data_IF_355373503887
#
_entry.id   IF_355373503887
#
_cell.length_a   1.000
_cell.length_b   1.000
_cell.length_c   1.000
_cell.angle_alpha   90.00
_cell.angle_beta   90.00
_cell.angle_gamma   90.00
#
_symmetry.space_group_name_H-M   'P 1'
#
loop_
_entity.id
_entity.type
_entity.pdbx_description
1 polymer ?
#
# COMPACT_ATOMS: atom_id res chain seq x y z
N UNK A 1 -17.28 23.71 -6.85
CA UNK A 1 -17.19 21.78 -6.51
C UNK A 1 -16.30 21.26 -6.13
N UNK A 2 -16.49 20.19 -5.32
CA UNK A 2 -15.89 19.36 -4.56
C UNK A 2 -15.61 18.11 -5.26
N UNK A 3 -14.34 17.86 -5.66
CA UNK A 3 -13.72 16.28 -6.13
C UNK A 3 -12.94 15.72 -5.71
N UNK A 4 -12.72 14.49 -6.49
CA UNK A 4 -12.06 12.91 -6.16
C UNK A 4 -10.89 13.02 -7.42
N UNK A 5 -9.84 12.83 -7.28
CA UNK A 5 -8.69 12.86 -8.53
C UNK A 5 -8.88 11.00 -8.96
N UNK A 6 -9.28 10.89 -10.00
CA UNK A 6 -9.72 9.25 -10.18
C UNK A 6 -8.11 9.32 -11.09
N UNK A 7 -7.68 9.91 -11.95
CA UNK A 7 -6.69 10.01 -12.78
C UNK A 7 -5.52 10.74 -12.75
N UNK A 8 -4.14 10.68 -13.10
CA UNK A 8 -3.31 11.53 -12.86
C UNK A 8 -2.22 11.62 -14.06
N UNK A 9 -2.46 12.56 -15.05
CA UNK A 9 -1.39 12.28 -16.15
C UNK A 9 -0.34 13.44 -16.18
N UNK A 10 -0.02 13.70 -15.25
CA UNK A 10 0.63 14.95 -14.85
C UNK A 10 0.43 16.45 -15.58
N UNK A 11 -0.70 16.78 -16.54
CA UNK A 11 -1.13 17.85 -16.72
C UNK A 11 -2.41 17.80 -16.82
N UNK A 12 -3.04 16.39 -16.89
CA UNK A 12 -4.51 16.45 -17.50
C UNK A 12 -4.75 15.66 -15.87
N UNK A 13 -6.03 15.59 -14.99
CA UNK A 13 -6.53 14.95 -14.20
C UNK A 13 -8.29 14.65 -14.28
N UNK A 14 -8.71 13.65 -14.39
CA UNK A 14 -9.93 13.16 -14.38
C UNK A 14 -10.29 13.38 -13.03
N UNK A 15 -11.24 14.21 -12.81
CA UNK A 15 -11.89 14.35 -11.02
C UNK A 15 -13.54 13.70 -11.68
N UNK A 16 -14.17 13.14 -10.10
CA UNK A 16 -15.57 12.78 -10.19
C UNK A 16 -15.70 14.30 -9.22
N UNK A 17 -17.38 14.50 -9.10
CA UNK A 17 -17.78 15.57 -8.35
C UNK A 17 -18.19 14.62 -7.27
N UNK A 18 -17.60 14.71 -6.03
CA UNK A 18 -18.32 13.99 -4.73
C UNK A 18 -19.74 14.00 -4.92
N UNK A 19 -20.67 15.13 -5.14
CA UNK A 19 -21.87 14.86 -4.47
C UNK A 19 -22.69 14.22 -5.97
N UNK A 20 -22.78 14.28 -7.47
CA UNK A 20 -23.41 13.83 -8.56
C UNK A 20 -22.45 12.48 -9.11
N UNK A 21 -21.29 12.30 -8.99
CA UNK A 21 -20.40 11.47 -9.33
C UNK A 21 -19.93 11.68 -11.14
N UNK A 22 -20.37 12.65 -11.19
CA UNK A 22 -19.78 13.25 -12.28
C UNK A 22 -18.24 13.37 -13.22
N UNK A 23 -18.13 12.50 -13.99
CA UNK A 23 -16.71 13.21 -14.31
C UNK A 23 -16.23 14.03 -15.03
N UNK A 24 -15.18 14.63 -14.73
CA UNK A 24 -14.72 16.30 -15.38
C UNK A 24 -12.94 16.32 -15.43
N UNK A 25 -12.46 16.58 -16.93
CA UNK A 25 -11.28 16.29 -17.30
C UNK A 25 -10.64 17.71 -16.82
N UNK A 26 -9.90 17.91 -15.79
CA UNK A 26 -9.34 18.73 -15.15
C UNK A 26 -7.88 19.39 -15.48
N UNK A 27 -7.75 20.45 -15.74
CA UNK A 27 -6.41 21.34 -15.58
C UNK A 27 -5.82 21.78 -14.31
N UNK A 28 -4.76 22.62 -13.88
CA UNK A 28 -4.58 23.07 -12.77
C UNK A 28 -5.17 24.79 -13.63
N UNK A 29 -5.28 25.50 -12.59
CA UNK A 29 -4.97 27.07 -13.12
C UNK A 29 -3.60 27.31 -12.78
N UNK A 30 -2.93 27.98 -13.70
CA UNK A 30 -1.79 28.03 -13.81
C UNK A 30 -0.95 29.33 -12.88
N UNK A 31 -1.90 30.10 -11.99
CA UNK A 31 -1.00 30.61 -10.60
C UNK A 31 -0.93 29.43 -9.32
N UNK A 32 -1.48 28.63 -9.05
CA UNK A 32 -1.52 27.16 -8.79
C UNK A 32 0.33 26.32 -8.63
N UNK A 33 1.17 27.16 -8.74
CA UNK A 33 2.61 26.82 -7.86
C UNK A 33 2.24 26.75 -6.80
N UNK A 34 1.93 25.57 -6.40
CA UNK A 34 2.24 25.31 -4.71
C UNK A 34 3.55 25.61 -3.99
N UNK A 35 3.69 26.99 -3.32
CA UNK A 35 4.49 27.50 -2.30
C UNK A 35 5.16 25.86 -1.35
N UNK A 36 6.08 25.58 -1.75
CA UNK A 36 6.82 24.57 -1.00
C UNK A 36 6.65 23.19 -1.40
N UNK A 37 6.27 23.25 -2.28
CA UNK A 37 6.44 21.40 -3.13
C UNK A 37 6.85 21.49 -4.31
N UNK A 38 8.22 20.90 -4.08
CA UNK A 38 9.33 20.48 -5.25
C UNK A 38 8.74 19.32 -6.05
N UNK A 39 7.51 18.88 -6.24
CA UNK A 39 7.22 17.96 -6.82
C UNK A 39 6.76 18.18 -8.67
N UNK A 40 7.25 17.50 -9.53
CA UNK A 40 7.16 17.92 -10.51
C UNK A 40 5.31 17.45 -11.21
N UNK A 41 4.70 16.67 -10.41
CA UNK A 41 3.25 16.48 -10.36
C UNK A 41 3.01 16.85 -8.87
N UNK A 42 1.98 17.96 -8.74
CA UNK A 42 1.44 18.21 -7.43
C UNK A 42 0.09 17.45 -6.89
N UNK A 43 -0.61 16.96 -8.35
CA UNK A 43 -1.94 16.11 -7.66
C UNK A 43 -1.81 14.47 -7.81
N UNK A 44 -2.16 13.83 -7.34
CA UNK A 44 -2.01 12.41 -7.38
C UNK A 44 -3.79 12.02 -7.39
N UNK A 45 -3.86 10.51 -7.55
CA UNK A 45 -5.06 9.81 -7.73
C UNK A 45 -5.12 10.12 -6.02
N UNK A 46 -6.35 10.13 -5.59
CA UNK A 46 -6.91 9.93 -4.39
C UNK A 46 -7.05 11.60 -3.78
N UNK A 47 -6.76 12.22 -4.54
CA UNK A 47 -6.57 13.81 -3.65
C UNK A 47 -7.99 14.18 -3.92
N UNK A 48 -8.21 14.71 -2.93
CA UNK A 48 -9.78 15.75 -2.72
C UNK A 48 -9.36 17.28 -3.28
N UNK A 49 -10.07 17.20 -4.29
CA UNK A 49 -9.74 18.84 -4.88
C UNK A 49 -11.26 19.40 -4.22
N UNK A 50 -10.52 21.38 -4.91
CA UNK A 50 -11.92 22.06 -5.35
C UNK A 50 -11.73 21.99 -6.57
N UNK A 51 -12.61 22.28 -7.70
CA UNK A 51 -12.68 22.75 -8.97
C UNK A 51 -13.72 23.53 -9.54
N UNK A 52 -13.69 24.32 -10.70
CA UNK A 52 -14.62 24.96 -11.13
C UNK A 52 -14.99 24.32 -12.41
N UNK A 53 -16.14 24.23 -13.54
CA UNK A 53 -16.32 23.81 -14.67
C UNK A 53 -16.68 24.61 -15.49
N UNK A 54 -15.75 24.96 -16.32
CA UNK A 54 -15.72 25.98 -17.64
C UNK A 54 -16.70 25.58 -18.67
N UNK A 55 -16.89 24.69 -19.18
CA UNK A 55 -17.47 24.07 -19.96
C UNK A 55 -17.44 22.61 -20.84
N UNK A 56 -19.02 22.24 -20.55
CA UNK A 56 -19.17 20.50 -21.03
C UNK A 56 -18.53 19.84 -19.89
N UNK A 57 -17.94 19.09 -20.24
CA UNK A 57 -16.76 18.61 -19.07
C UNK A 57 -15.47 18.94 -18.60
N UNK A 58 -15.05 19.86 -18.79
CA UNK A 58 -13.85 20.97 -18.76
C UNK A 58 -13.49 21.47 -17.22
N UNK A 59 -12.43 21.61 -16.51
CA UNK A 59 -12.93 21.85 -15.97
C UNK A 59 -11.31 22.57 -15.13
N UNK A 60 -10.95 23.13 -14.32
CA UNK A 60 -9.99 23.68 -13.56
C UNK A 60 -10.08 23.15 -11.95
N UNK A 61 -9.05 22.89 -11.84
CA UNK A 61 -8.27 22.77 -10.23
C UNK A 61 -8.46 23.81 -9.41
N UNK A 62 -8.60 24.10 -8.85
CA UNK A 62 -8.57 25.88 -7.91
C UNK A 62 -8.28 25.24 -6.44
N UNK A 63 -8.55 24.44 -5.96
CA UNK A 63 -7.55 23.46 -4.78
C UNK A 63 -6.96 22.49 -4.68
N UNK A 64 -6.10 21.75 -3.72
CA UNK A 64 -5.73 20.70 -3.39
C UNK A 64 -6.45 21.06 -1.97
N UNK A 65 -6.94 19.91 -1.74
CA UNK A 65 -7.29 19.82 0.20
C UNK A 65 -6.03 18.89 0.97
N UNK A 66 -6.24 18.92 2.32
CA UNK A 66 -4.78 18.34 3.01
C UNK A 66 -5.35 16.63 2.72
N UNK A 67 -4.02 16.17 2.46
CA UNK A 67 -4.07 14.39 2.89
C UNK A 67 -4.22 13.68 4.19
N UNK A 68 -4.80 13.12 4.00
CA UNK A 68 -4.70 11.89 5.50
C UNK A 68 -3.29 11.57 5.41
N UNK A 69 -2.98 10.67 4.81
CA UNK A 69 -1.92 10.34 4.03
C UNK A 69 -1.58 10.43 2.39
N UNK A 70 -0.21 9.56 1.80
CA UNK A 70 -0.04 9.50 0.57
C UNK A 70 0.85 8.41 0.41
N UNK A 71 1.05 7.86 -0.72
CA UNK A 71 2.48 7.22 -0.94
C UNK A 71 3.51 7.69 -2.35
N UNK A 72 4.08 7.72 -1.91
CA UNK A 72 5.88 8.39 -2.98
C UNK A 72 6.24 7.05 -3.24
N UNK A 73 6.65 7.56 -4.82
CA UNK A 73 7.83 6.64 -5.21
C UNK A 73 9.22 7.63 -5.69
N UNK A 74 10.23 7.07 -5.40
CA UNK A 74 11.43 7.98 -5.46
C UNK A 74 11.51 7.80 -7.37
N UNK A 75 12.48 9.30 -7.65
CA UNK A 75 12.81 9.09 -9.29
C UNK A 75 13.97 8.30 -9.51
N UNK A 76 14.02 7.53 -10.18
CA UNK A 76 15.56 6.30 -10.57
C UNK A 76 16.63 7.59 -10.84
N UNK A 77 16.04 8.48 -11.73
CA UNK A 77 16.60 9.42 -12.60
C UNK A 77 16.91 11.10 -11.90
N UNK A 78 16.43 11.25 -11.00
CA UNK A 78 16.75 12.76 -10.24
C UNK A 78 16.76 12.34 -8.73
N UNK A 79 18.17 12.33 -8.52
CA UNK A 79 18.39 11.81 -6.83
C UNK A 79 17.49 12.36 -5.50
N UNK A 80 16.80 13.79 -5.74
CA UNK A 80 15.73 14.45 -4.91
C UNK A 80 14.46 14.48 -5.55
N UNK A 81 13.91 14.19 -6.16
CA UNK A 81 12.66 14.08 -6.60
C UNK A 81 11.40 13.20 -6.09
N UNK A 82 10.30 13.33 -5.39
CA UNK A 82 10.10 12.52 -4.83
C UNK A 82 8.30 12.95 -5.50
N UNK A 83 7.51 11.22 -6.11
CA UNK A 83 6.23 11.57 -6.64
C UNK A 83 5.55 11.36 -5.89
N UNK A 84 4.26 11.85 -5.38
CA UNK A 84 3.01 11.10 -4.50
C UNK A 84 2.14 10.04 -6.05
N UNK A 85 2.53 9.47 -6.05
CA UNK A 85 1.16 8.42 -6.24
C UNK A 85 -0.16 7.99 -6.29
N UNK A 86 -0.05 7.72 -4.94
CA UNK A 86 -1.89 7.86 -4.52
C UNK A 86 -1.42 9.18 -3.08
N UNK A 87 -2.75 8.88 -2.88
CA UNK A 87 -3.05 9.77 -1.48
C UNK A 87 -4.26 9.54 -1.12
N UNK A 88 -4.38 9.93 0.54
CA UNK A 88 -5.82 9.10 1.17
C UNK A 88 -6.47 8.17 0.80
N UNK A 89 -5.59 7.08 1.10
CA UNK A 89 -5.67 5.40 0.93
C UNK A 89 -5.91 5.33 2.88
N UNK A 90 -7.26 4.31 2.28
CA UNK A 90 -7.64 4.39 3.87
C UNK A 90 -7.10 2.46 4.67
N UNK A 91 -7.07 1.83 3.88
CA UNK A 91 -6.53 0.65 3.52
C UNK A 91 -5.68 -0.34 2.53
N UNK A 92 -4.59 -0.83 3.07
CA UNK A 92 -4.11 -1.54 2.28
C UNK A 92 -4.00 -3.01 2.08
N UNK A 93 -4.08 -3.72 1.04
CA UNK A 93 -4.32 -5.33 1.07
C UNK A 93 -2.55 -5.70 0.51
N UNK A 94 -2.59 -6.41 1.58
CA UNK A 94 -0.51 -7.23 0.87
C UNK A 94 -1.63 -8.69 0.96
N UNK A 95 -1.41 -9.23 -0.73
CA UNK A 95 -1.47 -10.33 -1.13
C UNK A 95 0.08 -11.08 -0.91
N UNK A 96 -0.16 -11.98 -0.17
CA UNK A 96 0.93 -13.02 0.38
C UNK A 96 0.57 -15.18 -0.35
N UNK A 97 1.95 -15.20 -0.12
CA UNK A 97 1.90 -16.71 -0.64
C UNK A 97 2.70 -17.05 -0.25
N UNK A 98 2.46 -18.87 0.03
CA UNK A 98 3.81 -19.42 0.61
C UNK A 98 4.85 -20.46 -0.23
N UNK A 99 3.95 -20.25 -1.83
CA UNK A 99 4.66 -20.49 -2.53
C UNK A 99 4.26 -20.07 -3.98
N UNK A 100 4.80 -20.46 -5.52
CA UNK A 100 4.25 -19.65 -6.54
C UNK A 100 3.83 -18.53 -6.68
N UNK A 101 4.46 -17.18 -6.44
CA UNK A 101 5.67 -17.36 -5.72
C UNK A 101 5.83 -16.97 -4.10
N UNK A 102 7.03 -17.75 -3.67
CA UNK A 102 7.03 -17.45 -1.90
C UNK A 102 6.99 -15.77 -1.68
N UNK A 103 6.54 -15.28 -0.80
CA UNK A 103 6.44 -14.24 0.16
C UNK A 103 7.48 -14.63 1.25
N UNK A 104 8.57 -14.25 1.02
CA UNK A 104 9.14 -14.02 2.28
C UNK A 104 8.70 -12.96 3.59
N UNK A 105 9.22 -13.72 4.80
CA UNK A 105 7.93 -12.50 6.22
C UNK A 105 9.50 -11.35 5.92
N UNK A 106 10.54 -11.17 5.43
CA UNK A 106 11.39 -9.99 5.48
C UNK A 106 10.74 -9.11 4.58
N UNK A 107 9.90 -9.55 3.52
CA UNK A 107 9.44 -8.76 1.97
C UNK A 107 7.96 -8.12 2.80
N UNK A 108 7.17 -9.04 3.68
CA UNK A 108 6.02 -8.49 4.58
C UNK A 108 6.09 -7.64 5.44
N UNK A 109 7.16 -7.56 6.69
CA UNK A 109 7.63 -6.64 7.12
C UNK A 109 8.17 -5.39 6.61
N UNK A 110 8.86 -5.71 5.57
CA UNK A 110 9.00 -4.51 5.47
C UNK A 110 8.25 -3.63 4.51
N UNK A 111 6.78 -4.06 3.68
CA UNK A 111 5.93 -3.44 3.67
C UNK A 111 5.06 -3.11 4.59
N UNK A 112 4.83 -3.99 5.48
CA UNK A 112 3.93 -3.13 7.35
C UNK A 112 4.54 -2.26 7.51
N UNK A 113 6.11 -1.97 7.80
CA UNK A 113 6.80 -1.14 8.32
C UNK A 113 6.29 0.56 7.31
N UNK A 114 6.13 0.22 6.20
CA UNK A 114 6.51 0.94 5.09
C UNK A 114 4.85 1.93 5.36
N UNK A 115 3.90 0.82 5.47
CA UNK A 115 2.62 1.60 5.45
C UNK A 115 2.16 1.91 7.20
N UNK A 116 2.99 1.63 8.26
CA UNK A 116 2.74 2.17 9.18
C UNK A 116 3.31 3.72 9.06
N UNK A 117 4.86 3.58 8.50
CA UNK A 117 5.38 4.86 8.50
C UNK A 117 4.45 6.13 7.02
N UNK A 118 3.32 5.80 6.38
CA UNK A 118 2.06 6.20 5.99
C UNK A 118 1.32 6.44 6.80
N UNK A 119 1.25 6.05 7.78
CA UNK A 119 -0.37 5.65 8.51
C UNK A 119 -1.21 5.03 7.73
N UNK A 120 -1.26 3.90 7.21
CA UNK A 120 -2.12 3.55 6.39
C UNK A 120 -2.07 2.24 7.25
N UNK A 121 -3.33 1.65 7.26
CA UNK A 121 -4.06 0.20 7.82
C UNK A 121 -3.81 -0.60 6.47
N UNK A 122 -3.39 -2.03 7.21
CA UNK A 122 -3.10 -3.14 6.47
C UNK A 122 -3.40 -4.33 6.72
N UNK A 123 -4.26 -4.86 5.90
CA UNK A 123 -4.65 -6.53 6.01
C UNK A 123 -3.72 -7.69 5.19
N UNK A 124 -3.71 -8.53 5.96
CA UNK A 124 -2.57 -9.27 5.24
C UNK A 124 -3.39 -10.48 4.34
N UNK A 125 -3.47 -11.10 3.62
CA UNK A 125 -4.27 -11.69 2.67
C UNK A 125 -3.85 -13.03 2.23
N UNK A 126 -3.42 -14.05 3.01
CA UNK A 126 -3.34 -15.10 2.35
C UNK A 126 -3.71 -16.06 1.53
N UNK A 127 -2.87 -15.97 0.04
CA UNK A 127 -4.28 -16.37 -0.75
C UNK A 127 -3.32 -17.82 -1.10
N UNK A 128 -4.65 -18.16 -2.17
CA UNK A 128 -4.56 -19.95 -2.58
C UNK A 128 -4.33 -21.26 -1.62
N UNK A 129 -5.41 -20.54 -1.21
CA UNK A 129 -5.20 -21.68 0.02
C UNK A 129 -5.94 -23.08 -0.29
N UNK A 130 -6.47 -22.69 -1.37
CA UNK A 130 -6.84 -24.02 -2.40
C UNK A 130 -6.16 -25.06 -2.79
N UNK A 131 -5.06 -24.27 -2.98
CA UNK A 131 -3.80 -25.56 -3.84
C UNK A 131 -2.97 -25.72 -2.52
N UNK A 132 -2.76 -25.56 -1.25
CA UNK A 132 -1.88 -25.64 -0.33
C UNK A 132 -2.42 -27.00 0.41
N UNK A 133 -1.60 -28.58 0.89
CA UNK A 133 -1.38 -29.44 1.85
C UNK A 133 -1.82 -29.13 3.00
N UNK A 134 -2.11 -29.92 3.69
CA UNK A 134 -2.04 -29.67 5.17
C UNK A 134 -1.16 -28.88 5.97
N UNK A 135 0.31 -29.42 5.58
CA UNK A 135 1.32 -28.61 6.14
C UNK A 135 1.29 -26.90 5.67
N UNK A 136 1.47 -26.74 4.74
CA UNK A 136 1.37 -25.66 3.79
C UNK A 136 -0.05 -24.66 4.79
N UNK A 137 -1.28 -25.67 5.16
CA UNK A 137 -2.21 -25.11 5.75
C UNK A 137 -1.68 -24.46 6.45
N UNK A 138 -1.02 -25.58 7.69
CA UNK A 138 -0.87 -25.16 9.21
C UNK A 138 0.23 -23.89 9.42
N UNK A 139 1.13 -24.29 8.38
CA UNK A 139 2.49 -22.88 7.94
C UNK A 139 1.62 -21.31 7.52
N UNK A 140 0.59 -21.48 7.26
CA UNK A 140 -0.40 -20.22 6.94
C UNK A 140 -0.93 -19.86 8.01
N UNK A 141 -1.52 -21.00 8.91
CA UNK A 141 -2.24 -20.66 10.35
C UNK A 141 -1.14 -19.95 11.02
N UNK A 142 0.00 -20.48 10.91
CA UNK A 142 1.14 -19.74 11.91
C UNK A 142 1.58 -18.74 11.94
N UNK A 143 1.78 -18.36 10.69
CA UNK A 143 1.97 -17.00 9.96
C UNK A 143 0.69 -16.19 10.27
N UNK A 144 -0.29 -16.71 10.21
CA UNK A 144 -1.31 -15.73 10.43
C UNK A 144 -1.43 -15.61 11.48
N UNK A 145 -1.19 -16.45 12.56
CA UNK A 145 -1.18 -16.02 14.06
C UNK A 145 0.14 -15.19 14.94
N UNK A 146 1.09 -15.58 14.28
CA UNK A 146 2.62 -14.18 14.02
C UNK A 146 2.20 -13.16 14.04
N UNK A 147 1.65 -12.91 12.63
CA UNK A 147 0.89 -11.05 12.69
C UNK A 147 0.06 -10.60 13.04
N UNK A 148 -0.80 -11.75 13.47
CA UNK A 148 -2.35 -11.24 14.47
C UNK A 148 -2.01 -10.73 15.61
N UNK A 149 -0.58 -11.22 16.32
CA UNK A 149 -0.31 -10.96 17.80
C UNK A 149 0.55 -9.61 17.86
N UNK A 150 1.51 -9.73 16.45
CA UNK A 150 1.96 -8.22 16.33
C UNK A 150 0.65 -6.80 15.35
N UNK A 151 -0.26 -7.04 15.57
CA UNK A 151 -1.65 -6.13 15.50
C UNK A 151 -2.01 -6.56 14.22
N UNK A 152 -1.96 -6.85 13.25
CA UNK A 152 -2.24 -7.70 11.80
C UNK A 152 -3.52 -8.22 11.65
N UNK A 153 -4.50 -7.94 11.39
CA UNK A 153 -5.74 -8.52 10.65
C UNK A 153 -5.02 -9.51 9.76
N UNK A 154 -5.28 -10.69 9.62
CA UNK A 154 -5.06 -11.92 8.45
C UNK A 154 -6.26 -12.41 8.27
N UNK A 155 -6.16 -12.44 6.62
CA UNK A 155 -7.34 -13.50 6.14
C UNK A 155 -7.00 -14.64 4.96
N UNK A 156 -7.23 -15.39 5.25
CA UNK A 156 -6.90 -16.76 4.11
C UNK A 156 -8.05 -16.77 2.90
N UNK A 157 -7.60 -16.45 1.41
CA UNK A 157 -8.48 -16.42 1.20
C UNK A 157 -7.95 -17.78 -0.20
N UNK A 158 -9.23 -17.82 -0.94
CA UNK A 158 -8.34 -18.45 -2.56
C UNK A 158 -9.27 -17.54 -3.59
N UNK A 159 -8.64 -16.64 -4.15
CA UNK A 159 -9.46 -15.73 -4.97
C UNK A 159 -9.21 -16.46 -6.20
N UNK A 160 -9.29 -17.69 -6.61
CA UNK A 160 -9.63 -18.57 -7.76
C UNK A 160 -11.18 -19.21 -7.63
N UNK A 161 -11.30 -19.56 -6.19
CA UNK A 161 -12.63 -20.55 -6.06
C UNK A 161 -13.57 -19.84 -5.55
N UNK A 162 -12.88 -18.06 -5.30
CA UNK A 162 -14.02 -17.07 -4.32
C UNK A 162 -14.08 -17.32 -2.74
N UNK A 163 -13.19 -18.01 -2.16
CA UNK A 163 -13.22 -18.47 -0.84
C UNK A 163 -12.77 -17.63 0.15
N UNK A 164 -13.66 -16.95 0.74
CA UNK A 164 -13.15 -15.88 1.66
C UNK A 164 -13.40 -14.55 0.98
N UNK A 165 -14.02 -14.26 -0.43
CA UNK A 165 -13.77 -12.87 -0.60
C UNK A 165 -14.90 -11.88 -0.50
N UNK A 166 -15.95 -12.71 0.09
CA UNK A 166 -17.09 -11.87 0.86
C UNK A 166 -16.85 -11.18 1.99
N UNK A 167 -15.19 -11.52 2.95
CA UNK A 167 -14.61 -11.12 3.90
C UNK A 167 -14.07 -9.72 3.62
N UNK A 168 -13.01 -10.06 2.32
CA UNK A 168 -12.55 -8.90 1.93
C UNK A 168 -13.05 -7.86 1.37
N UNK A 169 -14.26 -7.86 0.53
CA UNK A 169 -15.07 -7.07 0.04
C UNK A 169 -16.01 -6.21 1.22
N UNK A 170 -16.32 -6.54 2.39
CA UNK A 170 -16.54 -6.31 3.59
C UNK A 170 -15.45 -5.52 4.48
N UNK A 171 -14.30 -6.31 4.24
CA UNK A 171 -13.11 -4.93 4.91
C UNK A 171 -13.35 -3.71 4.31
N UNK A 172 -13.06 -3.78 2.55
CA UNK A 172 -13.17 -2.53 2.08
C UNK A 172 -14.34 -1.43 1.61
N UNK A 173 -15.11 -2.03 2.25
CA UNK A 173 -16.78 -1.56 2.10
C UNK A 173 -16.30 0.18 2.06
N UNK A 174 -17.01 1.05 1.00
CA UNK A 174 -16.82 2.03 1.28
C UNK A 174 -15.71 3.48 1.60
N UNK A 175 -14.43 2.55 1.11
CA UNK A 175 -13.12 3.06 1.90
C UNK A 175 -12.29 2.70 0.08
N UNK A 176 -11.21 3.61 0.40
CA UNK A 176 -10.12 3.34 -1.00
C UNK A 176 -8.83 2.47 -0.57
N UNK A 177 -8.77 1.65 -1.83
CA UNK A 177 -7.92 0.68 -1.22
C UNK A 177 -6.87 0.49 -2.37
N UNK A 178 -5.75 0.34 -1.60
CA UNK A 178 -4.52 0.05 -2.60
C UNK A 178 -4.18 -2.05 -2.58
N UNK A 179 -3.96 -2.41 -3.43
CA UNK A 179 -3.73 -4.00 -3.66
C UNK A 179 -2.19 -4.12 -4.18
N UNK A 180 -1.04 -4.46 -3.21
CA UNK A 180 -0.07 -4.94 -3.37
C UNK A 180 0.62 -6.46 -3.15
N UNK A 181 1.59 -7.35 -3.66
CA UNK A 181 2.02 -8.30 -3.51
C UNK A 181 3.04 -8.44 -4.41
N UNK A 182 3.77 -9.59 -4.81
CA UNK A 182 4.41 -10.04 -5.49
C UNK A 182 3.81 -10.65 -6.92
N UNK A 183 4.41 -10.61 -8.23
CA UNK A 183 4.23 -10.87 -9.17
C UNK A 183 3.61 -12.20 -9.25
N UNK A 184 2.65 -12.60 -10.01
CA UNK A 184 1.72 -14.13 -9.61
C UNK A 184 1.35 -14.90 -8.53
N UNK A 185 1.27 -13.68 -7.59
CA UNK A 185 0.84 -13.84 -6.04
C UNK A 185 -0.79 -13.79 -5.97
N UNK A 186 -1.46 -13.65 -7.85
CA UNK A 186 -3.12 -13.20 -7.32
C UNK A 186 -3.34 -12.48 -7.65
N UNK A 187 -2.70 -10.73 -7.65
CA UNK A 187 -3.76 -9.60 -7.39
C UNK A 187 -4.35 -9.59 -7.86
N UNK A 188 -4.71 -9.74 -9.51
CA UNK A 188 -5.52 -9.70 -10.68
C UNK A 188 -6.58 -10.67 -10.74
N UNK A 189 -6.45 -11.88 -9.95
CA UNK A 189 -7.17 -12.82 -9.76
C UNK A 189 -8.38 -12.49 -8.86
N UNK A 190 -7.93 -11.29 -8.09
CA UNK A 190 -8.52 -11.38 -6.41
C UNK A 190 -9.20 -10.48 -7.04
N UNK A 191 -8.85 -9.09 -7.58
CA UNK A 191 -9.86 -8.16 -8.20
C UNK A 191 -10.86 -8.17 -8.88
N UNK A 192 -10.46 -9.45 -10.21
CA UNK A 192 -11.30 -9.95 -10.91
C UNK A 192 -12.40 -10.90 -10.14
N UNK A 193 -12.13 -11.20 -8.75
CA UNK A 193 -13.30 -12.27 -8.28
C UNK A 193 -14.40 -11.02 -7.08
N UNK A 194 -13.43 -9.94 -7.16
CA UNK A 194 -14.29 -9.00 -6.51
C UNK A 194 -15.02 -8.06 -7.24
N UNK A 195 -14.41 -7.62 -8.55
CA UNK A 195 -15.21 -7.14 -9.59
C UNK A 195 -15.08 -7.56 -11.07
N UNK A 196 -15.87 -8.44 -11.64
CA UNK A 196 -15.17 -9.40 -12.90
C UNK A 196 -15.34 -7.78 -14.21
N UNK A 197 -16.05 -6.84 -13.93
CA UNK A 197 -16.00 -5.92 -15.23
C UNK A 197 -15.10 -5.29 -15.15
N UNK A 198 -13.74 -4.74 -13.93
CA UNK A 198 -12.52 -4.70 -14.30
C UNK A 198 -11.47 -5.70 -14.60
N UNK A 199 -11.62 -6.60 -14.93
CA UNK A 199 -11.18 -7.55 -15.93
C UNK A 199 -10.85 -7.56 -16.94
N UNK A 200 -11.08 -6.15 -18.13
CA UNK A 200 -10.86 -5.82 -18.71
C UNK A 200 -9.81 -4.76 -19.28
N UNK A 201 -9.55 -3.95 -18.10
CA UNK A 201 -8.76 -3.50 -18.56
C UNK A 201 -7.38 -3.70 -17.67
N UNK A 202 -7.41 -4.24 -16.59
CA UNK A 202 -5.89 -4.63 -16.08
C UNK A 202 -5.24 -5.61 -16.64
N UNK A 203 -6.20 -6.43 -17.71
CA UNK A 203 -5.28 -7.58 -18.65
C UNK A 203 -4.52 -6.60 -19.67
N UNK A 204 -4.99 -5.73 -20.33
CA UNK A 204 -4.83 -4.66 -21.44
C UNK A 204 -3.08 -4.55 -20.69
N UNK A 205 -3.53 -3.93 -19.52
CA UNK A 205 -2.12 -3.22 -18.35
C UNK A 205 -0.70 -4.10 -18.73
N UNK A 206 -1.48 -5.56 -18.26
CA UNK A 206 -0.23 -6.89 -18.15
C UNK A 206 -0.06 -6.74 -19.05
N UNK A 207 -0.67 -7.12 -20.29
CA UNK A 207 0.25 -7.42 -21.45
C UNK A 207 1.22 -6.78 -22.29
N UNK A 208 0.84 -5.37 -22.06
CA UNK A 208 2.14 -4.37 -22.63
C UNK A 208 2.92 -4.34 -21.62
N UNK A 209 3.48 -4.92 -20.65
CA UNK A 209 4.47 -5.09 -19.93
C UNK A 209 5.59 -5.92 -20.21
N UNK A 210 4.73 -7.30 -20.81
CA UNK A 210 5.66 -8.33 -21.66
C UNK A 210 6.10 -7.56 -22.88
N UNK A 211 5.81 -6.87 -23.48
CA UNK A 211 5.97 -6.41 -24.34
C UNK A 211 7.33 -5.30 -24.89
N UNK A 212 8.00 -4.81 -23.55
CA UNK A 212 9.14 -4.06 -23.27
C UNK A 212 9.08 -2.69 -23.80
N UNK A 213 7.47 -2.05 -23.96
CA UNK A 213 7.53 -0.66 -23.65
C UNK A 213 7.05 -0.07 -22.45
N UNK A 214 8.50 1.17 -22.56
CA UNK A 214 8.27 2.07 -21.43
C UNK A 214 7.43 2.85 -21.47
N UNK A 215 5.66 2.71 -21.08
CA UNK A 215 4.69 3.59 -21.22
C UNK A 215 4.32 3.71 -19.73
N UNK A 216 4.65 5.17 -19.34
CA UNK A 216 4.47 5.58 -17.64
C UNK A 216 3.14 4.93 -17.73
N UNK A 217 2.91 4.35 -17.05
CA UNK A 217 1.34 4.05 -16.62
C UNK A 217 0.81 4.59 -15.42
N UNK A 218 0.00 5.11 -15.81
CA UNK A 218 -0.49 6.61 -14.64
C UNK A 218 -1.05 5.47 -13.50
N UNK A 219 -1.21 5.89 -12.02
CA UNK A 219 -2.05 5.47 -11.27
C UNK A 219 -3.48 5.85 -11.82
N UNK A 220 -4.79 4.94 -11.41
CA UNK A 220 -5.78 5.20 -11.82
C UNK A 220 -6.99 4.54 -10.75
N UNK A 221 -7.87 4.87 -10.19
CA UNK A 221 -8.62 4.65 -9.28
C UNK A 221 -10.18 4.27 -10.07
N UNK A 222 -10.35 2.99 -9.23
CA UNK A 222 -12.18 2.53 -9.81
C UNK A 222 -13.10 2.31 -8.65
N UNK A 223 -14.05 2.74 -9.10
CA UNK A 223 -14.72 2.19 -8.23
C UNK A 223 -16.12 1.14 -7.94
N UNK A 224 -16.22 0.25 -6.87
CA UNK A 224 -16.60 -1.31 -6.78
C UNK A 224 -17.90 -1.07 -6.42
N UNK A 225 -18.64 -2.49 -6.63
CA UNK A 225 -20.21 -2.28 -6.77
C UNK A 225 -20.44 -2.20 -5.11
N UNK A 226 -19.38 -2.44 -4.36
CA UNK A 226 -19.44 -2.24 -2.58
C UNK A 226 -19.44 -0.71 -2.31
N UNK A 227 -19.66 0.29 -2.92
CA UNK A 227 -18.63 1.36 -2.90
C UNK A 227 -17.18 1.78 -2.36
N UNK A 228 -16.76 0.58 -2.03
CA UNK A 228 -15.09 0.84 -2.37
C UNK A 228 -14.62 1.48 -3.30
N UNK A 229 -13.43 1.98 -3.09
CA UNK A 229 -12.25 2.41 -4.12
C UNK A 229 -11.37 1.60 -4.42
N UNK A 230 -10.98 0.97 -5.93
CA UNK A 230 -9.52 0.44 -5.77
C UNK A 230 -8.79 1.32 -6.36
N UNK A 231 -7.41 1.89 -6.20
CA UNK A 231 -6.33 2.49 -6.84
C UNK A 231 -5.61 1.25 -7.23
N UNK A 232 -5.43 1.46 -8.69
CA UNK A 232 -4.21 0.63 -9.45
C UNK A 232 -3.04 1.10 -9.38
N UNK A 233 -2.08 0.93 -9.44
CA UNK A 233 -0.63 2.10 -9.15
C UNK A 233 0.40 0.97 -9.90
N UNK A 234 0.27 0.67 -11.52
CA UNK A 234 1.66 -0.02 -11.96
C UNK A 234 2.47 0.40 -11.49
N UNK A 235 3.70 -0.42 -10.94
CA UNK A 235 4.98 0.04 -10.38
C UNK A 235 5.12 0.04 -9.01
N UNK A 236 4.17 -0.72 -8.16
CA UNK A 236 4.16 -0.31 -7.03
C UNK A 236 4.06 -2.03 -6.54
N UNK A 237 5.43 -2.43 -6.80
CA UNK A 237 5.61 -4.06 -6.05
C UNK A 237 6.04 -3.89 -5.13
N UNK A 238 5.95 -2.82 -4.12
CA UNK A 238 6.28 -2.97 -2.32
C UNK A 238 5.99 -0.72 -2.52
N UNK A 239 5.67 -0.66 -1.72
CA UNK A 239 5.69 0.70 -1.46
C UNK A 239 7.53 0.76 -1.68
N UNK A 240 7.11 2.36 -2.16
CA UNK A 240 8.86 2.80 -1.87
C UNK A 240 9.24 2.72 -0.24
N UNK A 241 10.40 2.08 -0.34
CA UNK A 241 10.61 2.56 1.68
C UNK A 241 11.00 3.82 1.54
N UNK A 242 10.25 4.26 2.65
CA UNK A 242 10.78 5.80 3.47
C UNK A 242 11.64 5.85 3.45
N UNK A 243 12.42 6.96 3.55
CA UNK A 243 13.99 6.93 4.53
C UNK A 243 12.91 7.01 5.26
N UNK A 244 13.21 6.09 6.73
CA UNK A 244 13.10 6.00 8.22
C UNK A 244 14.29 6.34 8.56
N UNK A 245 14.66 7.51 10.20
CA UNK A 245 15.52 7.18 10.60
C UNK A 245 15.69 5.86 11.25
N UNK A 246 17.08 5.50 11.46
CA UNK A 246 17.07 4.34 12.87
C UNK A 246 16.73 4.50 13.98
N UNK A 247 16.17 5.49 14.55
CA UNK A 247 15.59 5.93 15.66
C UNK A 247 14.27 5.89 15.60
N UNK A 248 13.77 6.07 14.77
CA UNK A 248 12.20 6.13 13.93
C UNK A 248 11.98 4.45 14.03
N UNK A 249 12.50 3.41 13.43
CA UNK A 249 12.39 2.72 13.19
C UNK A 249 11.29 1.65 13.80
N UNK A 250 11.47 1.57 15.23
CA UNK A 250 11.14 0.88 16.29
C UNK A 250 9.65 1.14 16.25
N UNK A 251 9.05 2.27 15.75
CA UNK A 251 8.17 3.10 16.06
C UNK A 251 6.82 2.47 14.97
N UNK A 252 7.63 2.19 13.51
CA UNK A 252 6.81 1.10 12.87
C UNK A 252 6.39 -0.48 12.65
N UNK A 253 7.15 -0.55 14.65
CA UNK A 253 7.04 -1.85 14.62
C UNK A 253 5.63 -2.05 15.60
N UNK A 254 4.44 -2.21 15.49
CA UNK A 254 3.12 -2.01 16.46
C UNK A 254 4.54 -2.75 17.62
N UNK A 255 4.40 -4.08 18.13
CA UNK A 255 4.83 -4.71 19.24
C UNK A 255 5.86 -4.37 19.77
N UNK A 256 6.70 -3.57 19.07
CA UNK A 256 7.96 -3.42 19.52
C UNK A 256 7.91 -1.63 20.48
N UNK A 257 6.68 -1.46 19.54
CA UNK A 257 6.56 0.50 19.73
C UNK A 257 5.85 0.30 21.54
N UNK A 258 5.46 -0.61 21.62
CA UNK A 258 4.24 -0.98 22.85
C UNK A 258 4.83 -1.16 23.88
N UNK A 259 6.44 -1.97 23.34
CA UNK A 259 7.46 -2.10 24.46
C UNK A 259 8.43 -1.61 24.92
N UNK A 260 8.89 -0.45 23.71
CA UNK A 260 10.10 0.60 23.32
C UNK A 260 10.17 1.49 25.09
N UNK A 261 9.21 2.10 25.92
CA UNK A 261 9.44 2.81 26.66
C UNK A 261 9.45 1.86 28.12
N UNK A 262 9.79 0.81 27.96
CA UNK A 262 10.50 -0.28 29.28
C UNK A 262 12.07 -0.29 28.87
N UNK A 263 12.62 -0.18 27.82
CA UNK A 263 14.17 -0.14 27.69
C UNK A 263 14.57 0.76 28.53
N UNK A 264 15.83 0.67 29.06
CA UNK A 264 16.51 1.36 30.00
C UNK A 264 17.15 2.22 29.38
N UNK A 265 17.52 2.56 27.96
CA UNK A 265 17.63 3.58 27.59
C UNK A 265 16.65 4.38 26.38
N UNK A 266 16.69 5.70 26.25
CA UNK A 266 15.36 6.18 25.21
C UNK A 266 15.68 6.13 23.82
N UNK A 267 16.74 5.91 23.40
CA UNK A 267 17.25 5.60 22.08
C UNK A 267 17.70 4.28 21.93
N UNK A 268 17.49 3.56 22.24
CA UNK A 268 17.37 2.06 22.04
C UNK A 268 17.78 1.11 20.94
N UNK A 269 18.32 1.09 20.43
CA UNK A 269 18.00 0.79 18.81
C UNK A 269 17.84 -1.17 19.12
N UNK A 270 17.65 -1.83 20.42
CA UNK A 270 17.37 -3.01 20.18
C UNK A 270 18.58 -3.80 19.99
N UNK A 271 19.77 -3.29 20.03
CA UNK A 271 20.78 -4.54 19.35
C UNK A 271 21.74 -5.17 20.25
N UNK A 272 22.61 -4.02 20.76
CA UNK A 272 23.41 -4.79 22.09
C UNK A 272 23.12 -3.84 23.27
N UNK A 273 22.19 -3.29 23.60
CA UNK A 273 22.02 -2.40 24.50
C UNK A 273 21.64 -3.27 26.05
N UNK A 274 22.08 -3.59 26.87
CA UNK A 274 21.13 -4.05 28.25
C UNK A 274 20.45 -3.52 28.88
N UNK A 275 19.52 -4.61 29.44
CA UNK A 275 18.13 -3.85 29.82
C UNK A 275 17.46 -3.59 28.61
N UNK A 276 17.01 -4.36 27.50
CA UNK A 276 16.39 -4.12 26.48
C UNK A 276 15.32 -4.82 26.45
N UNK A 277 13.95 -4.21 27.11
CA UNK A 277 12.75 -5.19 26.66
C UNK A 277 12.22 -5.98 25.13
N UNK A 278 12.75 -5.63 24.11
CA UNK A 278 12.33 -6.16 23.24
C UNK A 278 13.25 -7.52 23.44
N UNK A 279 14.71 -7.21 23.93
CA UNK A 279 15.19 -8.22 23.91
C UNK A 279 14.76 -9.64 24.57
N UNK A 280 14.38 -9.27 25.93
CA UNK A 280 13.60 -9.94 27.33
C UNK A 280 12.35 -10.34 26.66
N UNK A 281 11.75 -9.55 25.42
CA UNK A 281 10.13 -10.03 24.97
C UNK A 281 10.22 -11.30 23.96
N UNK A 282 11.98 -11.40 23.14
CA UNK A 282 11.83 -12.04 22.40
C UNK A 282 12.17 -13.33 22.77
N UNK A 283 13.28 -13.50 24.02
CA UNK A 283 13.56 -15.02 24.95
C UNK A 283 12.31 -15.23 25.47
N UNK A 284 11.35 -14.56 25.87
CA UNK A 284 9.93 -15.00 26.49
C UNK A 284 9.15 -15.61 25.08
N UNK A 285 9.56 -15.39 23.97
CA UNK A 285 8.74 -15.68 22.48
C UNK A 285 7.48 -14.94 22.63
N UNK A 286 7.22 -13.72 23.23
CA UNK A 286 6.72 -12.61 23.22
C UNK A 286 6.17 -11.76 21.81
N UNK A 287 7.90 -11.28 21.13
CA UNK A 287 7.70 -10.96 20.10
C UNK A 287 8.68 -12.43 19.04
N UNK A 288 8.26 -12.59 18.02
CA UNK A 288 8.82 -13.40 17.25
C UNK A 288 10.29 -13.28 16.50
N UNK A 289 10.92 -14.06 16.31
CA UNK A 289 12.42 -13.91 15.87
C UNK A 289 12.17 -13.39 14.69
N UNK A 290 11.54 -14.25 13.34
CA UNK A 290 11.72 -13.54 12.17
C UNK A 290 11.16 -11.76 12.27
N UNK A 291 10.35 -11.32 13.00
CA UNK A 291 9.81 -10.07 13.05
C UNK A 291 11.14 -9.25 13.59
N UNK A 292 12.15 -9.80 14.33
CA UNK A 292 13.51 -9.13 14.93
C UNK A 292 14.20 -9.05 14.15
N UNK A 293 14.47 -9.87 13.41
CA UNK A 293 15.46 -10.47 12.10
C UNK A 293 15.12 -9.56 11.09
N UNK A 294 13.97 -9.23 10.93
CA UNK A 294 13.45 -8.29 9.44
C UNK A 294 13.83 -6.62 10.24
N UNK A 295 13.66 -6.88 11.22
CA UNK A 295 13.72 -5.33 11.50
C UNK A 295 14.96 -4.88 11.84
N UNK A 296 16.38 -5.92 12.19
CA UNK A 296 17.70 -6.03 12.35
C UNK A 296 17.95 -5.50 10.69
N UNK A 297 17.51 -6.25 10.03
CA UNK A 297 17.95 -6.17 8.24
C UNK A 297 17.60 -4.83 8.16
N UNK A 298 16.36 -4.31 8.01
CA UNK A 298 16.02 -2.62 7.72
C UNK A 298 16.95 -2.02 8.46
N UNK A 299 17.51 -2.33 9.98
CA UNK A 299 18.24 -1.28 10.68
C UNK A 299 19.43 -1.02 9.82
N UNK A 300 19.85 -2.18 9.25
CA UNK A 300 21.10 -2.21 8.80
C UNK A 300 21.11 -1.80 7.04
N UNK A 301 19.80 -1.49 6.01
CA UNK A 301 19.77 -0.92 5.36
C UNK A 301 19.86 -2.12 4.35
N UNK A 302 19.68 -3.42 4.86
CA UNK A 302 19.92 -4.76 3.59
C UNK A 302 18.76 -4.64 3.27
N UNK A 303 19.26 -4.47 1.62
CA UNK A 303 17.97 -4.36 0.74
C UNK A 303 17.18 -5.50 0.06
N UNK A 304 17.93 -6.62 0.32
CA UNK A 304 18.30 -7.97 -0.40
C UNK A 304 17.23 -9.28 0.65
N UNK A 305 16.40 -9.42 -0.12
CA UNK A 305 15.45 -10.67 -0.07
C UNK A 305 16.56 -11.94 -0.56
N UNK A 306 17.10 -12.52 -0.43
CA UNK A 306 18.05 -13.62 -0.37
C UNK A 306 16.90 -14.69 -0.71
#
# INVERSE_FOLDING_TARGET
MEGLVYKSTGSWYVVKDIATGAAYDCRIKGRFRLKGIKNTNPIAVGDRVTFEVEEGTKGIITEIKPRDNYIIRRSVNLSKQTHIIASNIDLAFLVVTLNNPLTSTTFIDRFLVTAEAYGIKTILLFNKIDTYNAEEIDEVKFLAQLYRQAGYECIGISAATGKNIAKVMTAMEGKTCVVSGHSGSGKSTLINAIDPELHLKTAAISEQHLQGQHTTTFAEMFDLPNGARIIDTPGIRGFGMVEIEKEELTDYFPEFFALKHHCKFHNCLHTDEPQCAIKEALEEGTIAWSRYKSYLQILNGEERDN
#
